data_IF_816555486408
#
_entry.id   IF_816555486408
#
_cell.length_a   1.000
_cell.length_b   1.000
_cell.length_c   1.000
_cell.angle_alpha   90.00
_cell.angle_beta   90.00
_cell.angle_gamma   90.00
#
_symmetry.space_group_name_H-M   'P 1'
#
loop_
_entity.id
_entity.type
_entity.pdbx_description
1 polymer ?
#
# COMPACT_ATOMS: atom_id res chain seq x y z
N UNK A 1 -6.69 13.76 24.38
CA UNK A 1 -6.76 12.62 24.64
C UNK A 1 -7.87 11.99 23.52
N UNK A 2 -6.94 11.50 22.49
CA UNK A 2 -7.43 10.37 21.55
C UNK A 2 -7.82 9.20 21.78
N UNK A 3 -9.43 9.10 22.40
CA UNK A 3 -9.84 7.95 21.85
C UNK A 3 -9.65 7.46 20.84
N UNK A 4 -8.36 6.54 20.82
CA UNK A 4 -7.99 5.50 19.42
C UNK A 4 -9.05 4.38 19.50
N UNK A 5 -10.10 4.22 18.85
CA UNK A 5 -10.83 2.65 19.12
C UNK A 5 -9.43 1.67 18.94
N UNK A 6 -10.05 0.28 19.94
CA UNK A 6 -9.29 -0.49 19.87
C UNK A 6 -8.88 -1.14 18.21
N UNK A 7 -7.65 -0.67 17.73
CA UNK A 7 -7.26 -1.30 16.55
C UNK A 7 -7.59 -2.63 15.97
N UNK A 8 -7.82 -3.77 16.80
CA UNK A 8 -7.90 -5.00 16.39
C UNK A 8 -9.67 -5.04 16.11
N UNK A 9 -10.79 -4.11 17.10
CA UNK A 9 -11.98 -3.79 16.66
C UNK A 9 -12.01 -3.40 15.24
N UNK A 10 -11.74 -2.20 15.07
CA UNK A 10 -11.61 -1.60 13.53
C UNK A 10 -11.10 -2.65 12.59
N UNK A 11 -10.29 -3.45 12.68
CA UNK A 11 -9.73 -4.57 11.36
C UNK A 11 -10.85 -5.73 11.48
N UNK A 12 -11.97 -6.33 12.49
CA UNK A 12 -12.72 -6.18 12.64
C UNK A 12 -13.60 -6.26 11.80
N UNK A 13 -14.62 -5.03 12.23
CA UNK A 13 -14.80 -4.49 11.65
C UNK A 13 -15.21 -4.22 10.05
N UNK A 14 -14.29 -4.38 9.61
CA UNK A 14 -13.86 -4.33 7.92
C UNK A 14 -13.08 -5.30 7.46
N UNK A 15 -13.34 -6.15 8.04
CA UNK A 15 -12.42 -7.81 7.47
C UNK A 15 -12.86 -7.89 5.93
N UNK A 16 -14.38 -7.85 5.78
CA UNK A 16 -14.42 -8.07 4.48
C UNK A 16 -13.94 -7.15 3.19
N UNK A 17 -14.04 -5.80 3.46
CA UNK A 17 -13.63 -5.46 2.59
C UNK A 17 -12.24 -4.94 2.38
N UNK A 18 -11.57 -5.43 3.95
CA UNK A 18 -9.93 -5.66 3.49
C UNK A 18 -9.36 -6.76 2.68
N UNK A 19 -10.13 -7.74 2.87
CA UNK A 19 -10.01 -9.18 1.89
C UNK A 19 -10.62 -8.26 0.66
N UNK A 20 -11.47 -8.01 0.16
CA UNK A 20 -12.04 -7.68 -1.11
C UNK A 20 -10.60 -6.78 -2.13
N UNK A 21 -10.29 -5.61 -1.02
CA UNK A 21 -9.26 -4.89 -1.50
C UNK A 21 -7.77 -5.48 -1.85
N UNK A 22 -7.63 -6.36 -0.91
CA UNK A 22 -6.73 -7.50 -0.79
C UNK A 22 -6.61 -8.62 -2.53
N UNK A 23 -7.44 -9.18 -2.67
CA UNK A 23 -8.08 -9.70 -3.45
C UNK A 23 -8.04 -9.02 -4.98
N UNK A 24 -8.79 -7.84 -4.62
CA UNK A 24 -8.19 -6.69 -6.11
C UNK A 24 -7.04 -6.49 -6.50
N UNK A 25 -5.89 -6.26 -5.43
CA UNK A 25 -4.42 -6.11 -5.91
C UNK A 25 -3.59 -7.82 -6.36
N UNK A 26 -4.21 -8.44 -5.37
CA UNK A 26 -3.57 -10.27 -5.81
C UNK A 26 -4.01 -10.69 -7.65
N UNK A 27 -5.34 -10.05 -7.95
CA UNK A 27 -5.39 -9.79 -9.74
C UNK A 27 -4.56 -9.79 -10.70
N UNK A 28 -3.83 -8.74 -10.06
CA UNK A 28 -2.27 -8.33 -11.21
C UNK A 28 -1.51 -8.98 -11.16
N UNK A 29 -0.89 -9.68 -12.45
CA UNK A 29 0.16 -10.03 -12.50
C UNK A 29 1.24 -9.45 -12.27
N UNK A 30 1.21 -8.72 -11.23
CA UNK A 30 2.43 -8.01 -10.86
C UNK A 30 3.78 -9.51 -10.99
N UNK A 31 4.31 -10.20 -11.67
CA UNK A 31 5.65 -11.02 -12.32
C UNK A 31 6.92 -10.26 -12.17
N UNK A 32 7.62 -10.24 -11.18
CA UNK A 32 8.94 -8.92 -11.75
C UNK A 32 10.20 -9.77 -11.97
N UNK A 33 9.85 -11.52 -12.17
CA UNK A 33 10.56 -11.95 -12.90
C UNK A 33 10.98 -12.03 -13.99
N UNK A 34 9.37 -11.73 -14.97
CA UNK A 34 9.51 -11.88 -16.61
C UNK A 34 9.29 -10.51 -17.14
N UNK A 35 9.90 -10.41 -18.01
CA UNK A 35 10.02 -9.15 -18.75
C UNK A 35 8.96 -8.52 -18.74
N UNK A 36 8.17 -9.48 -19.76
CA UNK A 36 6.60 -9.11 -20.24
C UNK A 36 6.17 -9.05 -19.18
N UNK A 37 5.76 -9.01 -17.92
CA UNK A 37 4.85 -8.38 -16.82
C UNK A 37 5.39 -7.01 -16.50
N UNK A 38 6.51 -6.09 -17.00
CA UNK A 38 6.71 -4.93 -16.18
C UNK A 38 5.80 -3.85 -16.39
N UNK A 39 4.98 -3.90 -17.34
CA UNK A 39 3.88 -3.31 -17.49
C UNK A 39 2.36 -3.37 -16.26
N UNK A 40 2.60 -4.92 -16.03
CA UNK A 40 1.61 -5.61 -14.90
C UNK A 40 2.15 -5.13 -13.50
N UNK A 41 3.51 -4.83 -13.25
CA UNK A 41 3.70 -4.51 -11.78
C UNK A 41 4.11 -2.86 -12.31
N UNK A 42 3.73 -2.12 -13.15
CA UNK A 42 3.90 -0.50 -13.23
C UNK A 42 2.11 -0.21 -12.40
N UNK A 43 1.52 -1.16 -13.37
CA UNK A 43 0.05 -1.53 -13.10
C UNK A 43 -0.50 -1.55 -11.50
N UNK A 44 -0.07 -2.56 -10.96
CA UNK A 44 -0.03 -2.95 -9.73
C UNK A 44 0.70 -1.67 -8.50
N UNK A 45 1.64 -1.10 -9.21
CA UNK A 45 2.25 -0.07 -7.98
C UNK A 45 1.23 1.25 -8.29
N UNK A 46 0.75 1.90 -9.22
CA UNK A 46 -0.16 2.20 -9.23
C UNK A 46 -1.56 2.22 -8.59
N UNK A 47 -1.91 1.17 -8.73
CA UNK A 47 -3.32 0.30 -7.85
C UNK A 47 -3.02 0.25 -6.13
N UNK A 48 -1.84 -0.09 -6.01
CA UNK A 48 -1.51 -0.22 -4.32
C UNK A 48 -1.26 1.47 -4.06
N UNK A 49 -0.58 2.22 -4.87
CA UNK A 49 -0.80 3.69 -4.68
C UNK A 49 -2.23 4.62 -4.31
N UNK A 50 -3.08 4.04 -5.18
CA UNK A 50 -4.60 4.87 -5.32
C UNK A 50 -5.37 3.86 -4.14
N UNK A 51 -4.95 2.42 -3.56
CA UNK A 51 -5.34 2.20 -2.49
C UNK A 51 -5.12 2.65 -1.23
N UNK A 52 -3.93 2.92 -1.07
CA UNK A 52 -2.94 3.86 0.45
C UNK A 52 -3.57 4.98 0.26
N UNK A 53 -4.13 5.95 -0.86
CA UNK A 53 -4.92 7.10 -0.93
C UNK A 53 -6.36 6.90 -0.03
N UNK A 54 -6.65 5.66 -0.43
CA UNK A 54 -8.45 5.43 0.13
C UNK A 54 -8.14 5.30 1.12
N UNK A 55 -7.24 4.71 2.16
CA UNK A 55 -6.91 4.43 3.41
C UNK A 55 -6.35 5.78 4.13
N UNK A 56 -6.24 7.14 3.17
CA UNK A 56 -6.35 8.41 4.08
C UNK A 56 -4.56 7.89 4.50
N UNK A 57 -3.54 7.55 3.46
CA UNK A 57 -2.40 7.81 3.75
C UNK A 57 -2.23 9.11 2.60
N UNK A 58 -0.83 9.96 3.49
CA UNK A 58 -0.85 10.93 2.49
C UNK A 58 0.76 10.87 1.62
N UNK A 59 1.03 11.97 1.10
CA UNK A 59 2.33 12.27 0.39
C UNK A 59 2.49 11.16 -0.59
N UNK A 60 1.09 10.22 -1.19
CA UNK A 60 1.80 9.00 -2.05
C UNK A 60 1.96 9.53 -3.71
N UNK A 61 3.20 8.18 -3.79
CA UNK A 61 3.81 9.04 -5.01
C UNK A 61 4.54 7.27 -5.73
N UNK A 62 4.33 7.34 -6.71
CA UNK A 62 4.93 5.97 -7.14
C UNK A 62 6.47 6.90 -7.75
N UNK A 63 7.23 6.17 -7.22
CA UNK A 63 8.78 6.68 -7.63
C UNK A 63 9.50 5.59 -8.82
N UNK A 64 9.55 5.97 -10.15
CA UNK A 64 10.67 5.73 -11.53
C UNK A 64 11.48 5.03 -10.38
N UNK A 65 12.06 3.81 -11.10
CA UNK A 65 13.16 3.72 -10.87
C UNK A 65 13.84 3.18 -12.15
N UNK A 66 15.90 2.52 -11.84
CA UNK A 66 16.10 1.68 -13.49
C UNK A 66 15.65 0.01 -13.29
N UNK A 67 14.90 0.00 -12.51
CA UNK A 67 14.09 -1.13 -12.54
C UNK A 67 12.65 -0.96 -11.87
N UNK A 68 11.96 -1.70 -10.97
CA UNK A 68 10.49 -1.71 -11.05
C UNK A 68 10.25 -0.41 -10.23
N UNK A 69 8.98 0.02 -10.12
CA UNK A 69 8.84 1.51 -9.64
C UNK A 69 8.55 1.17 -7.86
N UNK A 70 8.98 2.14 -7.18
CA UNK A 70 8.78 2.03 -5.58
C UNK A 70 7.38 3.05 -5.67
N UNK A 71 6.58 2.23 -4.48
CA UNK A 71 5.56 2.89 -4.15
C UNK A 71 5.96 3.78 -2.64
N UNK A 72 6.01 4.82 -2.63
CA UNK A 72 6.01 5.71 -1.13
C UNK A 72 4.78 6.49 -0.53
N UNK A 73 4.46 6.26 0.62
CA UNK A 73 3.66 6.72 1.02
C UNK A 73 4.04 7.47 2.81
N UNK A 74 2.97 8.13 3.70
CA UNK A 74 3.55 8.75 5.03
C UNK A 74 2.51 9.27 5.60
N UNK A 75 2.43 9.01 6.93
CA UNK A 75 1.18 9.37 8.29
C UNK A 75 2.05 10.07 9.17
N UNK A 76 2.10 11.49 9.08
CA UNK A 76 3.10 12.08 10.02
C UNK A 76 2.30 13.21 11.07
N UNK A 77 1.04 12.74 11.38
CA UNK A 77 0.22 13.36 12.55
C UNK A 77 0.42 12.98 14.04
N UNK A 78 1.96 12.85 14.51
CA UNK A 78 2.47 12.68 15.36
C UNK A 78 3.65 12.89 16.02
N UNK A 79 3.66 14.68 16.15
CA UNK A 79 4.89 15.41 16.36
C UNK A 79 4.96 15.03 18.00
N UNK A 80 6.54 15.01 17.94
CA UNK A 80 7.65 14.79 18.98
C UNK A 80 7.59 13.02 19.16
N UNK A 81 7.56 11.99 18.42
CA UNK A 81 7.26 10.48 18.71
C UNK A 81 7.80 9.94 17.66
N UNK A 82 8.51 9.27 17.63
CA UNK A 82 9.14 7.99 16.62
C UNK A 82 8.58 7.80 15.63
N UNK A 83 9.37 8.54 14.42
CA UNK A 83 8.34 7.62 12.95
C UNK A 83 8.97 6.15 12.69
N UNK A 84 7.81 5.32 12.69
CA UNK A 84 8.34 4.06 12.38
C UNK A 84 7.94 4.19 10.26
N UNK A 85 9.08 2.60 9.96
CA UNK A 85 9.24 2.53 8.78
C UNK A 85 8.54 1.81 8.13
N UNK A 86 7.43 1.12 7.59
CA UNK A 86 6.94 -0.27 7.08
C UNK A 86 7.46 -0.77 5.66
N UNK A 87 8.13 -1.66 5.36
CA UNK A 87 8.65 -1.99 4.10
C UNK A 87 7.95 -3.75 3.37
N UNK A 88 7.74 -3.51 2.65
CA UNK A 88 6.97 -4.57 1.86
C UNK A 88 7.59 -4.80 0.15
N UNK A 89 7.18 -5.65 -0.40
CA UNK A 89 6.80 -5.47 -2.11
C UNK A 89 5.75 -6.29 -2.38
N UNK A 90 5.53 -5.84 -3.82
CA UNK A 90 3.89 -5.78 -4.27
C UNK A 90 4.18 -6.94 -5.33
N UNK A 91 5.24 -6.95 -5.88
CA UNK A 91 5.56 -8.36 -6.71
C UNK A 91 5.86 -9.33 -6.47
N UNK A 92 5.69 -10.77 -7.41
CA UNK A 92 5.86 -11.98 -7.11
C UNK A 92 6.85 -12.49 -8.20
#
# INVERSE_FOLDING_TARGET
MYFMQDPRSALRDSHDRNLEDLFALLRHPSISALPDHRDDVRQTAEALADLMRSYGIEHVRVHETAGHPIVYGDYLHAPGRPTALVYGHYDV
#
